data_IF_911565561785
#
_entry.id   IF_911565561785
#
_cell.length_a   1.000
_cell.length_b   1.000
_cell.length_c   1.000
_cell.angle_alpha   90.00
_cell.angle_beta   90.00
_cell.angle_gamma   90.00
#
_symmetry.space_group_name_H-M   'P 1'
#
loop_
_entity.id
_entity.type
_entity.pdbx_description
1 polymer ?
#
# COMPACT_ATOMS: atom_id res chain seq x y z
N UNK A 1 19.71 18.61 25.20
CA UNK A 1 18.64 19.53 24.67
C UNK A 1 18.14 18.20 23.83
N UNK A 2 17.13 17.24 24.06
CA UNK A 2 16.25 16.40 23.30
C UNK A 2 15.26 16.91 22.70
N UNK A 3 15.70 17.17 21.39
CA UNK A 3 14.39 17.52 20.59
C UNK A 3 13.06 16.52 20.49
N UNK A 4 11.88 16.83 21.33
CA UNK A 4 10.99 16.22 21.44
C UNK A 4 10.63 15.72 20.06
N UNK A 5 9.97 14.68 19.41
CA UNK A 5 10.00 14.07 18.54
C UNK A 5 8.20 14.39 17.91
N UNK A 6 8.26 15.54 17.55
CA UNK A 6 6.66 15.85 17.85
C UNK A 6 5.69 14.54 17.30
N UNK A 7 4.59 13.81 18.04
CA UNK A 7 4.13 13.12 17.51
C UNK A 7 3.37 13.08 16.08
N UNK A 8 3.68 11.50 15.02
CA UNK A 8 2.84 12.31 13.65
C UNK A 8 1.34 13.05 14.16
N UNK A 9 0.82 13.83 13.32
CA UNK A 9 -0.68 14.09 13.59
C UNK A 9 -1.26 12.84 13.15
N UNK A 10 -2.53 12.32 14.25
CA UNK A 10 -3.74 11.52 14.05
C UNK A 10 -4.42 11.40 12.85
N UNK A 11 -4.59 10.36 11.83
CA UNK A 11 -5.17 10.57 10.91
C UNK A 11 -6.80 10.39 10.91
N UNK A 12 -7.34 11.92 9.73
CA UNK A 12 -8.56 11.65 10.23
C UNK A 12 -9.46 11.41 9.00
N UNK A 13 -8.97 10.92 7.96
CA UNK A 13 -9.49 10.23 6.91
C UNK A 13 -8.49 8.86 6.74
N UNK A 14 -8.60 7.55 5.96
CA UNK A 14 -8.09 6.69 5.44
C UNK A 14 -7.10 7.39 4.72
N UNK A 15 -7.36 8.32 3.91
CA UNK A 15 -6.37 8.72 3.09
C UNK A 15 -4.80 9.81 3.62
N UNK A 16 -5.50 10.03 4.64
CA UNK A 16 -4.27 10.85 5.91
C UNK A 16 -3.06 9.68 5.85
N UNK A 17 -3.53 8.57 6.12
CA UNK A 17 -2.28 7.41 6.70
C UNK A 17 -1.46 6.97 5.38
N UNK A 18 -0.63 7.41 5.77
CA UNK A 18 0.53 7.05 4.85
C UNK A 18 0.65 5.54 4.30
N UNK A 19 1.00 5.67 2.89
CA UNK A 19 1.35 3.84 2.57
C UNK A 19 0.22 3.39 0.76
N UNK A 20 0.92 2.49 0.06
CA UNK A 20 0.48 2.36 -1.12
C UNK A 20 -0.58 1.79 -1.46
N UNK A 21 -1.87 1.68 -1.20
CA UNK A 21 -3.53 1.53 -0.99
C UNK A 21 -3.96 2.06 -2.13
N UNK A 22 -3.85 2.27 -3.75
CA UNK A 22 -4.70 1.89 -4.70
C UNK A 22 -5.87 1.91 -4.81
N UNK A 23 -6.81 3.17 -5.15
CA UNK A 23 -8.44 2.68 -5.54
C UNK A 23 -8.91 1.54 -5.83
N UNK A 24 -8.28 0.83 -6.92
CA UNK A 24 -8.84 -0.05 -7.44
C UNK A 24 -8.81 -1.38 -6.27
N UNK A 25 -7.66 -1.33 -5.53
CA UNK A 25 -7.36 -2.42 -4.57
C UNK A 25 -8.17 -2.26 -3.43
N UNK A 26 -8.58 -1.07 -3.13
CA UNK A 26 -9.49 -0.98 -2.29
C UNK A 26 -10.90 -1.66 -2.08
N UNK A 27 -11.51 -1.36 -3.85
CA UNK A 27 -12.28 -1.76 -4.26
C UNK A 27 -12.39 -3.29 -4.32
N UNK A 28 -11.23 -3.77 -4.63
CA UNK A 28 -10.94 -5.28 -4.42
C UNK A 28 -11.35 -5.89 -3.74
N UNK A 29 -10.59 -5.60 -2.41
CA UNK A 29 -10.28 -5.87 -1.11
C UNK A 29 -11.92 -5.75 -0.25
N UNK A 30 -12.49 -4.67 -0.75
CA UNK A 30 -14.12 -4.36 0.43
C UNK A 30 -14.78 -5.77 -0.43
N UNK A 31 -14.98 -5.66 -1.81
CA UNK A 31 -15.71 -6.42 -2.79
C UNK A 31 -15.71 -8.03 -2.46
N UNK A 32 -14.27 -8.34 -2.54
CA UNK A 32 -14.10 -9.79 -2.43
C UNK A 32 -14.67 -10.06 -0.55
N UNK A 33 -14.24 -9.33 0.55
CA UNK A 33 -14.46 -9.41 1.95
C UNK A 33 -15.94 -9.78 1.96
N UNK A 34 -16.55 -8.85 1.42
CA UNK A 34 -18.11 -8.69 1.62
C UNK A 34 -18.63 -9.73 0.82
N UNK A 35 -17.86 -10.26 -0.44
CA UNK A 35 -18.72 -11.66 -0.87
C UNK A 35 -18.48 -12.86 0.20
N UNK A 36 -17.03 -13.17 0.67
CA UNK A 36 -16.98 -14.10 1.77
C UNK A 36 -18.04 -13.44 3.06
N UNK A 37 -18.09 -12.85 3.46
CA UNK A 37 -19.03 -12.15 4.12
C UNK A 37 -20.50 -12.79 4.39
N UNK A 38 -20.97 -12.57 2.96
CA UNK A 38 -22.30 -12.34 2.42
C UNK A 38 -22.79 -14.08 2.39
N UNK A 39 -21.38 -14.36 2.06
CA UNK A 39 -21.58 -16.12 1.89
C UNK A 39 -21.15 -16.65 3.20
N UNK A 40 -21.49 -15.90 4.40
CA UNK A 40 -21.66 -17.01 5.53
C UNK A 40 -19.62 -17.08 6.25
N UNK A 41 -18.58 -17.11 5.11
CA UNK A 41 -17.48 -17.57 5.31
C UNK A 41 -16.84 -16.79 6.40
N UNK A 42 -15.93 -17.72 7.51
CA UNK A 42 -16.04 -17.34 8.58
C UNK A 42 -14.31 -17.50 8.78
N UNK A 43 -13.35 -16.61 9.38
CA UNK A 43 -11.98 -17.13 9.15
C UNK A 43 -10.95 -15.89 9.21
N UNK A 44 -10.22 -16.15 9.99
CA UNK A 44 -9.02 -14.94 10.38
C UNK A 44 -8.74 -14.46 9.34
N UNK A 45 -7.80 -13.10 9.66
CA UNK A 45 -7.60 -12.10 8.80
C UNK A 45 -5.84 -12.25 9.33
N UNK A 46 -5.18 -12.31 7.90
CA UNK A 46 -3.59 -11.71 8.03
C UNK A 46 -3.51 -10.45 7.11
N UNK A 47 -2.21 -10.26 7.43
CA UNK A 47 -1.18 -8.92 7.04
C UNK A 47 -0.01 -9.45 7.09
N UNK A 48 1.03 -9.44 6.30
CA UNK A 48 2.51 -9.39 6.05
C UNK A 48 2.75 -8.35 5.33
N UNK A 49 3.42 -7.66 6.09
CA UNK A 49 3.84 -6.11 5.58
C UNK A 49 2.77 -4.92 6.12
N UNK A 50 2.98 -4.19 6.99
CA UNK A 50 1.67 -3.39 7.54
C UNK A 50 2.09 -1.76 6.93
N UNK A 51 3.73 -1.53 7.04
CA UNK A 51 4.24 0.13 6.97
C UNK A 51 3.40 0.91 8.37
N UNK A 52 2.81 1.76 8.19
CA UNK A 52 2.25 2.68 8.78
C UNK A 52 0.46 2.59 8.98
N UNK A 53 -0.26 1.61 8.34
CA UNK A 53 -1.30 0.58 9.02
C UNK A 53 -2.27 0.91 7.60
N UNK A 54 -2.38 1.32 6.50
CA UNK A 54 -3.11 1.98 5.16
C UNK A 54 -4.15 0.80 5.06
N UNK A 55 -4.21 -0.13 4.33
CA UNK A 55 -4.20 -1.42 4.05
C UNK A 55 -4.54 -2.22 5.56
N UNK A 56 -4.07 -2.29 6.46
CA UNK A 56 -4.40 -2.92 7.87
C UNK A 56 -6.02 -2.08 8.45
N UNK A 57 -5.43 -0.93 8.68
CA UNK A 57 -6.76 -0.63 8.87
C UNK A 57 -7.84 -0.29 8.19
N UNK A 58 -8.01 -0.71 7.18
CA UNK A 58 -8.73 -1.21 5.95
C UNK A 58 -9.23 -2.54 5.96
N UNK A 59 -8.27 -3.50 6.08
CA UNK A 59 -9.20 -5.28 6.34
C UNK A 59 -9.35 -5.13 7.60
N UNK A 60 -8.93 -4.44 8.45
CA UNK A 60 -9.80 -4.57 10.00
C UNK A 60 -11.43 -4.41 10.03
N UNK A 61 -11.52 -3.50 9.52
CA UNK A 61 -13.42 -3.31 9.42
C UNK A 61 -13.70 -4.70 9.14
N UNK A 62 -13.17 -5.40 8.64
CA UNK A 62 -13.87 -6.65 7.63
C UNK A 62 -13.12 -7.71 9.16
N UNK A 63 -12.75 -7.53 10.11
CA UNK A 63 -13.03 -8.14 11.04
C UNK A 63 -14.22 -8.87 12.07
N UNK A 64 -14.92 -9.85 12.00
CA UNK A 64 -16.01 -9.73 12.52
C UNK A 64 -15.87 -10.60 13.81
N UNK A 65 -16.74 -10.70 14.84
CA UNK A 65 -17.09 -11.26 15.95
C UNK A 65 -16.86 -12.78 16.16
N UNK A 66 -15.86 -13.21 17.00
CA UNK A 66 -15.07 -14.58 16.98
C UNK A 66 -14.20 -14.88 15.97
N UNK A 67 -13.90 -13.80 15.04
CA UNK A 67 -12.32 -13.83 13.90
C UNK A 67 -11.31 -13.16 14.49
N UNK A 68 -10.02 -13.89 14.13
CA UNK A 68 -8.70 -13.13 14.39
C UNK A 68 -7.84 -12.09 13.62
N UNK A 69 -7.51 -11.27 13.83
CA UNK A 69 -6.61 -10.59 12.79
C UNK A 69 -5.39 -10.39 13.35
N UNK A 70 -4.31 -10.79 12.40
CA UNK A 70 -3.11 -10.83 12.69
C UNK A 70 -1.94 -10.10 12.03
N UNK A 71 -1.15 -8.88 11.97
CA UNK A 71 -0.28 -8.31 11.28
C UNK A 71 0.99 -8.67 11.70
N UNK A 72 2.05 -8.45 10.46
CA UNK A 72 3.46 -9.04 11.01
C UNK A 72 3.88 -8.09 9.88
N UNK A 73 5.17 -7.04 11.05
CA UNK A 73 6.28 -6.30 10.23
C UNK A 73 7.48 -6.13 10.81
N UNK A 74 8.35 -5.82 10.34
CA UNK A 74 9.23 -5.32 11.18
C UNK A 74 9.36 -4.15 12.25
N UNK A 75 8.64 -3.22 11.50
CA UNK A 75 8.93 -1.73 11.73
C UNK A 75 9.90 -0.79 12.47
N UNK A 76 10.63 -0.86 12.99
CA UNK A 76 11.51 -0.53 13.57
C UNK A 76 12.66 -1.46 13.78
N UNK A 77 12.27 -2.59 13.52
CA UNK A 77 13.12 -3.74 14.15
C UNK A 77 14.33 -4.09 12.85
N UNK A 78 15.49 -5.00 13.34
CA UNK A 78 16.25 -5.19 12.30
C UNK A 78 15.72 -6.12 11.43
N UNK A 79 16.16 -5.54 10.01
CA UNK A 79 15.61 -6.72 8.84
C UNK A 79 16.98 -7.87 8.84
N UNK A 80 16.20 -8.58 8.18
CA UNK A 80 17.51 -9.79 8.56
C UNK A 80 18.43 -10.01 7.36
N UNK A 81 18.65 -9.36 6.44
CA UNK A 81 19.29 -9.42 5.00
C UNK A 81 19.46 -7.56 4.88
N UNK A 82 20.59 -7.17 4.14
CA UNK A 82 21.54 -6.14 3.65
C UNK A 82 20.66 -5.50 2.71
N UNK A 83 19.80 -6.10 2.08
CA UNK A 83 18.69 -5.83 0.74
C UNK A 83 17.45 -5.13 1.10
N UNK A 84 16.54 -5.66 2.32
CA UNK A 84 15.99 -5.37 2.99
C UNK A 84 16.05 -3.98 4.13
N UNK A 85 17.14 -4.40 4.66
CA UNK A 85 17.42 -3.35 5.70
C UNK A 85 18.22 -1.48 4.64
N UNK A 86 18.85 -1.83 3.66
CA UNK A 86 18.95 -0.90 2.69
C UNK A 86 17.25 0.06 2.61
N UNK A 87 16.57 -1.02 2.01
CA UNK A 87 14.93 -0.71 1.65
C UNK A 87 14.20 0.24 2.89
N UNK A 88 14.24 -0.60 3.86
CA UNK A 88 13.63 0.04 5.18
C UNK A 88 14.41 1.74 5.61
N UNK A 89 15.72 1.19 5.52
CA UNK A 89 16.39 3.03 6.20
C UNK A 89 16.17 3.84 4.84
N UNK A 90 16.05 3.49 3.78
CA UNK A 90 15.43 4.88 2.64
C UNK A 90 13.95 5.20 2.63
N UNK A 91 13.27 4.02 2.78
CA UNK A 91 11.77 4.06 2.71
C UNK A 91 11.11 4.31 3.54
N UNK A 92 11.53 3.86 4.84
CA UNK A 92 10.63 3.43 6.28
C UNK A 92 11.51 4.27 7.44
N UNK A 93 12.39 5.12 6.96
CA UNK A 93 13.03 5.74 8.26
C UNK A 93 12.08 6.39 9.22
N UNK A 94 10.69 6.35 9.00
CA UNK A 94 9.79 7.02 9.91
C UNK A 94 8.83 6.20 10.56
N UNK A 95 9.17 4.97 10.35
CA UNK A 95 8.29 4.10 10.12
C UNK A 95 8.59 3.30 11.82
N UNK A 96 7.56 3.49 12.78
CA UNK A 96 7.29 2.67 13.85
C UNK A 96 6.33 2.17 14.07
N UNK A 97 6.24 0.74 15.02
CA UNK A 97 5.33 0.43 15.53
C UNK A 97 3.92 1.13 16.06
N UNK A 98 4.71 2.09 17.27
CA UNK A 98 3.73 3.24 17.71
C UNK A 98 3.48 3.82 16.53
N UNK A 99 3.49 4.31 15.28
CA UNK A 99 2.49 5.33 14.32
C UNK A 99 1.90 4.59 14.06
N UNK A 100 2.07 2.65 13.15
CA UNK A 100 1.26 1.96 12.81
C UNK A 100 -0.25 1.70 14.31
N UNK A 101 -0.05 1.77 15.31
CA UNK A 101 -1.11 1.53 16.71
C UNK A 101 -1.72 2.95 16.73
N UNK A 102 -0.94 3.91 16.25
CA UNK A 102 -1.90 5.09 16.72
C UNK A 102 -3.11 5.37 15.38
N UNK A 103 -1.96 5.06 14.53
CA UNK A 103 -2.99 5.37 12.91
C UNK A 103 -4.42 4.02 12.87
N UNK A 104 -3.53 3.01 13.64
CA UNK A 104 -5.11 1.71 13.40
C UNK A 104 -6.01 2.14 14.87
N UNK A 105 -5.62 2.80 15.85
CA UNK A 105 -6.43 2.58 16.81
C UNK A 105 -7.78 4.42 16.76
N UNK A 106 -6.84 5.36 15.47
CA UNK A 106 -7.88 5.87 15.02
C UNK A 106 -8.91 5.52 14.44
N UNK A 107 -9.03 4.32 14.23
CA UNK A 107 -9.99 4.02 13.42
C UNK A 107 -10.67 2.49 14.17
N UNK A 108 -10.11 1.85 14.53
CA UNK A 108 -10.72 0.96 15.70
C UNK A 108 -10.25 0.94 17.33
N UNK A 109 -11.06 0.35 17.97
CA UNK A 109 -10.98 0.18 19.65
C UNK A 109 -10.33 -0.67 20.08
N UNK A 110 -9.67 -2.17 19.17
CA UNK A 110 -8.42 -2.57 19.84
C UNK A 110 -7.55 -2.88 18.53
N UNK A 111 -6.24 -3.58 18.52
CA UNK A 111 -5.61 -3.51 18.11
C UNK A 111 -5.38 -4.78 17.49
N UNK A 112 -5.08 -5.31 16.29
CA UNK A 112 -5.00 -7.01 15.79
C UNK A 112 -3.81 -7.04 16.82
N UNK A 113 -3.57 -8.73 16.58
CA UNK A 113 -2.46 -9.26 17.02
C UNK A 113 -1.05 -8.79 16.25
N UNK A 114 -0.59 -7.93 16.90
CA UNK A 114 1.25 -7.17 16.30
C UNK A 114 2.08 -8.49 16.55
N UNK A 115 2.56 -9.04 15.43
CA UNK A 115 3.87 -9.89 15.10
C UNK A 115 5.04 -9.11 14.82
N UNK A 116 5.46 -8.40 15.92
CA UNK A 116 7.11 -7.81 15.19
C UNK A 116 7.95 -8.64 15.17
N UNK A 117 8.58 -8.63 14.07
CA UNK A 117 9.29 -9.46 13.38
C UNK A 117 9.60 -9.90 12.09
N UNK A 118 10.53 -10.82 11.18
CA UNK A 118 10.41 -11.09 10.01
C UNK A 118 9.15 -12.14 10.05
N UNK A 119 8.41 -12.09 8.70
CA UNK A 119 7.69 -13.26 8.36
C UNK A 119 7.80 -14.52 8.89
N UNK A 120 8.80 -15.07 8.73
CA UNK A 120 9.27 -16.26 9.27
C UNK A 120 8.63 -16.57 10.58
N UNK A 121 8.27 -15.96 11.42
CA UNK A 121 7.80 -16.00 12.43
C UNK A 121 6.10 -16.50 12.46
N UNK A 122 5.75 -16.15 11.14
CA UNK A 122 3.76 -16.23 11.12
C UNK A 122 3.70 -17.31 11.17
N UNK A 123 4.72 -18.64 10.79
CA UNK A 123 3.97 -19.90 10.83
C UNK A 123 3.64 -21.02 12.51
N UNK A 124 4.45 -19.89 13.14
CA UNK A 124 4.42 -20.45 14.39
C UNK A 124 2.96 -19.21 15.35
N UNK A 125 2.47 -18.27 14.50
CA UNK A 125 2.03 -17.69 15.20
C UNK A 125 0.44 -17.37 14.82
N UNK A 126 0.18 -17.95 13.95
CA UNK A 126 -1.65 -18.27 12.69
C UNK A 126 -1.38 -19.60 12.85
N UNK A 127 -2.46 -20.01 12.98
CA UNK A 127 -3.37 -21.69 12.89
C UNK A 127 -3.56 -22.04 11.74
N UNK A 128 -2.65 -23.04 11.35
CA UNK A 128 -2.98 -23.98 9.99
C UNK A 128 -4.31 -23.50 9.79
N UNK A 129 -5.07 -23.48 8.56
CA UNK A 129 -6.18 -23.76 7.84
C UNK A 129 -7.08 -22.93 8.11
N UNK A 130 -6.59 -21.25 9.01
CA UNK A 130 -7.66 -20.66 9.73
C UNK A 130 -8.04 -19.13 9.47
N UNK A 131 -7.60 -19.06 8.74
CA UNK A 131 -7.50 -17.84 7.74
C UNK A 131 -8.71 -17.33 6.80
N UNK A 132 -9.25 -17.26 6.10
CA UNK A 132 -10.28 -16.45 5.35
C UNK A 132 -9.43 -15.63 4.15
N UNK A 133 -8.90 -15.13 4.28
CA UNK A 133 -7.95 -13.65 3.79
C UNK A 133 -6.30 -13.35 4.69
N UNK A 134 -5.62 -13.51 3.51
CA UNK A 134 -4.13 -13.45 3.18
C UNK A 134 -3.92 -11.90 2.71
N UNK A 135 -2.97 -11.41 3.04
CA UNK A 135 -2.14 -10.14 2.00
C UNK A 135 -0.87 -10.29 2.51
N UNK A 136 0.33 -9.91 1.23
CA UNK A 136 1.32 -10.14 1.79
C UNK A 136 1.88 -8.94 0.93
N UNK A 137 2.49 -8.15 1.61
CA UNK A 137 3.17 -7.13 1.13
C UNK A 137 4.70 -6.64 1.82
N UNK A 138 5.15 -7.67 2.44
CA UNK A 138 6.84 -7.36 3.26
C UNK A 138 7.66 -7.33 1.80
N UNK A 139 8.03 -8.45 2.18
CA UNK A 139 9.64 -8.23 1.30
C UNK A 139 9.49 -8.16 0.01
N UNK A 140 10.61 -7.53 -0.80
CA UNK A 140 10.67 -7.66 -2.53
C UNK A 140 11.96 -8.67 -2.89
N UNK A 141 12.37 -9.36 -1.80
CA UNK A 141 13.19 -10.54 -2.83
C UNK A 141 12.42 -11.51 -2.84
N UNK A 142 13.27 -12.22 -3.68
CA UNK A 142 12.37 -13.80 -4.23
C UNK A 142 12.19 -14.59 -3.14
N UNK A 143 13.08 -14.95 -2.22
CA UNK A 143 13.54 -16.22 -0.99
C UNK A 143 12.30 -15.78 -0.03
N UNK A 144 12.11 -14.62 0.59
CA UNK A 144 10.83 -14.16 1.59
C UNK A 144 9.97 -14.29 0.89
N UNK A 145 9.52 -13.48 -0.34
CA UNK A 145 8.07 -13.82 -0.93
C UNK A 145 8.04 -14.92 -1.17
N UNK A 146 9.32 -16.22 -1.40
CA UNK A 146 8.31 -17.58 -1.92
C UNK A 146 7.88 -18.34 -0.62
N UNK A 147 8.54 -18.17 0.54
CA UNK A 147 8.48 -18.34 2.05
C UNK A 147 6.93 -18.37 2.67
N UNK A 148 6.54 -16.66 2.43
CA UNK A 148 5.47 -16.12 2.55
C UNK A 148 4.35 -16.64 1.86
N UNK A 149 4.34 -16.97 0.58
CA UNK A 149 3.83 -17.53 -0.03
C UNK A 149 2.80 -19.09 0.88
N UNK A 150 4.40 -19.57 1.07
CA UNK A 150 4.35 -20.90 1.35
C UNK A 150 3.50 -20.79 2.49
N UNK A 151 3.61 -20.02 3.69
CA UNK A 151 3.06 -19.75 4.65
C UNK A 151 1.27 -19.28 5.06
N UNK A 152 1.23 -18.55 3.89
CA UNK A 152 -0.26 -17.90 3.45
C UNK A 152 -1.23 -19.44 2.91
N UNK A 153 -0.70 -20.29 2.22
CA UNK A 153 -1.24 -21.30 1.75
C UNK A 153 -1.64 -22.22 2.68
N UNK A 154 -0.37 -22.36 4.00
CA UNK A 154 -0.78 -23.21 4.84
C UNK A 154 -1.84 -22.90 5.94
N UNK A 155 -1.79 -21.17 6.02
CA UNK A 155 -3.10 -20.57 7.37
C UNK A 155 -4.25 -20.52 6.41
N UNK A 156 -4.01 -20.27 4.71
CA UNK A 156 -5.15 -20.27 4.26
C UNK A 156 -6.31 -21.44 4.66
N UNK A 157 -7.69 -21.14 5.12
CA UNK A 157 -8.73 -22.05 4.10
C UNK A 157 -8.75 -22.78 2.94
N UNK A 158 -9.30 -23.61 2.45
CA UNK A 158 -9.38 -23.82 1.23
C UNK A 158 -9.77 -23.18 0.00
N UNK A 159 -10.90 -22.44 0.61
CA UNK A 159 -11.35 -21.65 -0.68
C UNK A 159 -10.88 -19.77 -0.14
N UNK A 160 -10.43 -19.83 1.17
CA UNK A 160 -9.01 -18.39 1.64
C UNK A 160 -8.78 -18.08 0.08
N UNK A 161 -8.46 -16.68 0.09
CA UNK A 161 -8.04 -15.44 -0.77
C UNK A 161 -6.65 -15.11 -0.25
N UNK A 162 -5.71 -15.23 -1.06
CA UNK A 162 -4.29 -15.09 -0.91
C UNK A 162 -4.13 -13.05 -2.00
N UNK A 163 -3.55 -12.24 -1.38
CA UNK A 163 -3.43 -10.87 -2.16
C UNK A 163 -1.74 -11.11 -1.71
N UNK A 164 -0.85 -10.96 -3.28
CA UNK A 164 0.45 -10.89 -3.08
C UNK A 164 0.37 -9.35 -3.83
N UNK A 165 1.04 -8.24 -3.37
CA UNK A 165 1.55 -7.10 -3.40
C UNK A 165 2.76 -7.06 -4.52
N UNK A 166 2.78 -5.73 -5.06
CA UNK A 166 4.18 -5.90 -6.19
C UNK A 166 4.75 -6.76 -7.13
N UNK A 167 3.99 -7.87 -7.66
CA UNK A 167 4.59 -8.60 -8.67
C UNK A 167 4.89 -8.08 -9.72
N UNK A 168 3.97 -6.91 -10.17
CA UNK A 168 4.33 -6.27 -11.26
C UNK A 168 5.25 -4.98 -11.36
N UNK A 169 5.70 -4.27 -9.96
CA UNK A 169 6.78 -3.34 -9.51
C UNK A 169 8.10 -3.54 -10.07
N UNK A 170 8.50 -2.70 -11.14
CA UNK A 170 9.81 -3.14 -11.55
C UNK A 170 11.21 -2.54 -10.81
N UNK A 171 10.80 -2.86 -9.87
CA UNK A 171 12.28 -2.88 -8.70
C UNK A 171 12.19 -3.66 -8.08
N UNK A 172 11.04 -4.65 -8.37
CA UNK A 172 10.82 -6.12 -7.40
C UNK A 172 10.77 -7.14 -7.97
N UNK A 173 11.91 -7.47 -9.00
CA UNK A 173 11.78 -8.58 -9.78
C UNK A 173 11.27 -9.75 -9.43
N UNK A 174 12.03 -9.95 -8.07
CA UNK A 174 12.09 -11.35 -6.97
C UNK A 174 10.47 -12.06 -6.76
N UNK A 175 9.75 -10.92 -6.55
CA UNK A 175 8.29 -10.91 -6.48
C UNK A 175 7.99 -11.78 -7.62
N UNK A 176 7.69 -10.99 -8.47
CA UNK A 176 7.30 -11.49 -9.87
C UNK A 176 7.56 -12.86 -10.24
N UNK A 177 9.05 -13.48 -9.90
CA UNK A 177 9.43 -14.36 -10.14
C UNK A 177 8.51 -15.22 -9.20
N UNK A 178 8.59 -15.14 -7.83
CA UNK A 178 8.00 -15.69 -6.88
C UNK A 178 6.48 -16.15 -6.90
N UNK A 179 5.10 -14.99 -7.39
CA UNK A 179 4.13 -15.02 -7.58
C UNK A 179 3.97 -16.25 -8.60
N UNK A 180 4.69 -16.06 -9.73
CA UNK A 180 4.60 -16.40 -10.49
C UNK A 180 4.74 -18.14 -10.85
N UNK A 181 5.93 -18.10 -10.02
CA UNK A 181 6.31 -19.85 -9.49
C UNK A 181 4.96 -20.32 -8.75
N UNK A 182 4.73 -19.15 -7.97
CA UNK A 182 3.31 -19.91 -6.99
C UNK A 182 2.43 -20.93 -7.66
N UNK A 183 1.91 -20.10 -9.03
CA UNK A 183 0.99 -20.32 -9.87
C UNK A 183 1.56 -21.39 -10.94
N UNK A 184 2.41 -21.68 -11.35
CA UNK A 184 2.79 -22.56 -12.38
C UNK A 184 3.63 -24.05 -11.95
N UNK A 185 4.01 -23.72 -10.43
CA UNK A 185 4.56 -24.72 -9.45
C UNK A 185 3.98 -25.21 -8.83
N UNK A 186 3.23 -24.63 -7.43
CA UNK A 186 2.60 -24.70 -6.47
C UNK A 186 1.34 -24.45 -6.61
N UNK A 187 0.13 -24.31 -7.17
CA UNK A 187 -0.91 -24.43 -7.74
C UNK A 187 -1.92 -23.77 -6.46
N UNK A 188 -1.54 -21.73 -6.72
CA UNK A 188 -1.68 -20.83 -6.82
C UNK A 188 -3.25 -20.72 -7.72
N UNK A 189 -3.94 -20.13 -7.61
CA UNK A 189 -4.76 -20.17 -8.76
C UNK A 189 -5.74 -18.22 -8.87
N UNK A 190 -5.03 -17.94 -10.32
CA UNK A 190 -5.36 -16.40 -10.30
C UNK A 190 -7.20 -16.29 -10.28
N UNK A 191 -7.43 -15.14 -9.18
CA UNK A 191 -8.47 -14.96 -9.41
C UNK A 191 -8.52 -13.80 -10.41
N UNK A 192 -7.78 -12.55 -10.00
CA UNK A 192 -7.61 -11.53 -10.72
C UNK A 192 -6.67 -10.79 -10.21
N UNK A 193 -6.08 -9.65 -11.45
CA UNK A 193 -4.99 -9.04 -11.60
C UNK A 193 -5.12 -6.96 -11.53
N UNK A 194 -4.39 -6.78 -10.15
CA UNK A 194 -5.39 -5.19 -10.50
C UNK A 194 -3.61 -4.58 -11.38
N UNK A 195 -3.14 -3.14 -10.92
CA UNK A 195 -1.88 -2.64 -11.90
C UNK A 195 -0.79 -3.46 -10.98
N UNK A 196 -0.70 -3.51 -9.21
CA UNK A 196 0.82 -3.99 -8.82
C UNK A 196 0.41 -5.12 -8.43
N UNK A 197 -1.25 -6.07 -7.81
CA UNK A 197 -1.31 -6.84 -6.84
C UNK A 197 -1.59 -7.97 -7.55
N UNK A 198 -1.63 -9.29 -7.46
CA UNK A 198 -2.36 -10.48 -7.47
C UNK A 198 -3.37 -10.72 -6.45
N UNK A 199 -4.13 -11.83 -6.93
CA UNK A 199 -5.34 -12.06 -6.22
C UNK A 199 -5.72 -13.63 -6.56
N UNK A 200 -5.34 -14.46 -5.43
CA UNK A 200 -5.50 -15.41 -5.84
C UNK A 200 -5.73 -16.80 -4.94
N UNK A 201 -6.54 -17.97 -5.09
CA UNK A 201 -6.74 -18.79 -4.15
C UNK A 201 -5.98 -20.21 -4.81
N UNK A 202 -5.80 -21.50 -3.34
CA UNK A 202 -5.75 -22.71 -3.98
C UNK A 202 -7.14 -23.29 -3.99
N UNK A 203 -8.26 -22.79 -4.30
CA UNK A 203 -9.66 -23.36 -4.60
C UNK A 203 -9.67 -23.48 -5.77
N UNK A 204 -11.35 -23.14 -6.38
CA UNK A 204 -11.91 -22.83 -7.51
C UNK A 204 -12.17 -21.26 -7.87
N UNK A 205 -11.50 -20.89 -8.69
CA UNK A 205 -11.48 -19.59 -8.78
C UNK A 205 -12.38 -19.03 -9.21
N UNK A 206 -13.33 -19.75 -10.22
CA UNK A 206 -13.67 -20.05 -11.00
C UNK A 206 -15.47 -19.08 -10.74
N UNK A 207 -15.86 -19.40 -9.62
CA UNK A 207 -17.26 -18.49 -8.89
C UNK A 207 -17.30 -17.63 -8.58
N UNK A 208 -15.55 -17.13 -8.15
CA UNK A 208 -15.34 -15.69 -7.58
C UNK A 208 -15.18 -14.61 -9.11
N UNK A 209 -14.09 -15.64 -9.88
CA UNK A 209 -14.37 -14.78 -11.20
C UNK A 209 -15.48 -14.21 -12.48
N UNK A 210 -16.18 -15.42 -12.06
CA UNK A 210 -17.61 -15.22 -12.93
C UNK A 210 -18.35 -13.86 -12.43
N UNK A 211 -18.50 -13.98 -10.70
CA UNK A 211 -19.38 -13.02 -10.06
C UNK A 211 -18.34 -11.49 -10.24
N UNK A 212 -16.93 -11.84 -10.27
CA UNK A 212 -16.30 -10.25 -9.86
C UNK A 212 -16.25 -9.95 -11.80
N UNK A 213 -16.38 -10.69 -12.65
CA UNK A 213 -16.72 -10.14 -14.19
C UNK A 213 -17.97 -9.54 -14.32
N UNK A 214 -18.90 -9.99 -13.48
CA UNK A 214 -20.78 -9.71 -13.48
C UNK A 214 -20.52 -7.95 -13.09
N UNK A 215 -19.29 -8.09 -11.68
CA UNK A 215 -19.16 -6.52 -11.30
C UNK A 215 -19.32 -5.63 -12.12
N UNK A 216 -17.82 -5.63 -12.53
CA UNK A 216 -16.78 -4.56 -13.61
C UNK A 216 -17.80 -4.95 -14.71
N UNK A 217 -18.41 -5.68 -15.20
CA UNK A 217 -19.30 -5.62 -16.54
C UNK A 217 -20.28 -4.44 -16.87
N UNK A 218 -19.99 -3.55 -17.66
CA UNK A 218 -20.79 -2.07 -17.71
C UNK A 218 -20.13 -0.90 -17.19
N UNK A 219 -19.23 -0.72 -15.99
CA UNK A 219 -18.52 -0.32 -15.64
C UNK A 219 -17.86 0.63 -16.62
N UNK A 220 -18.19 1.87 -16.56
CA UNK A 220 -17.26 3.11 -17.32
C UNK A 220 -15.98 3.52 -16.66
N UNK A 221 -15.59 3.50 -15.49
CA UNK A 221 -14.65 3.83 -14.43
C UNK A 221 -14.01 2.50 -14.54
N UNK A 222 -13.95 1.42 -15.05
CA UNK A 222 -12.81 0.32 -14.82
C UNK A 222 -12.59 -0.89 -16.16
N UNK A 223 -11.51 -0.73 -16.18
CA UNK A 223 -10.99 -1.23 -17.83
C UNK A 223 -11.01 -2.62 -17.21
N UNK A 224 -10.98 -3.45 -17.84
CA UNK A 224 -11.17 -5.36 -18.22
C UNK A 224 -10.79 -5.67 -19.43
N UNK A 225 -9.76 -6.32 -18.84
CA UNK A 225 -9.25 -7.04 -20.36
C UNK A 225 -9.10 -8.86 -19.50
N UNK A 226 -9.51 -10.04 -20.25
CA UNK A 226 -9.51 -11.25 -20.19
C UNK A 226 -8.24 -11.81 -20.98
N UNK A 227 -6.96 -12.78 -20.42
CA UNK A 227 -6.54 -13.16 -21.21
C UNK A 227 -6.23 -15.10 -20.93
N UNK A 228 -6.00 -16.12 -21.60
CA UNK A 228 -5.58 -16.99 -21.72
C UNK A 228 -3.75 -17.32 -21.37
N UNK A 229 -3.36 -17.78 -20.36
CA UNK A 229 -2.09 -17.87 -20.18
C UNK A 229 -1.35 -19.02 -19.41
N UNK A 230 -0.76 -20.17 -19.81
CA UNK A 230 0.00 -21.09 -19.18
C UNK A 230 -1.50 -22.17 -18.38
N UNK A 231 -2.72 -21.77 -19.04
CA UNK A 231 -3.76 -22.96 -18.56
C UNK A 231 -4.73 -22.33 -17.55
N UNK A 232 -4.29 -20.85 -17.37
CA UNK A 232 -5.11 -19.74 -16.59
C UNK A 232 -5.63 -18.65 -17.25
N UNK A 233 -6.87 -18.84 -16.55
CA UNK A 233 -7.59 -17.69 -16.92
C UNK A 233 -7.19 -16.07 -16.47
N UNK A 234 -6.62 -15.52 -16.55
CA UNK A 234 -5.99 -14.31 -16.22
C UNK A 234 -7.21 -12.95 -16.29
N UNK A 235 -7.95 -12.74 -15.39
CA UNK A 235 -8.76 -11.22 -15.47
C UNK A 235 -7.93 -10.12 -15.35
N UNK A 236 -7.25 -9.04 -15.84
CA UNK A 236 -6.93 -8.10 -15.55
C UNK A 236 -7.97 -6.97 -15.40
N UNK A 237 -7.61 -6.12 -14.07
CA UNK A 237 -8.37 -5.15 -13.94
C UNK A 237 -7.22 -3.92 -13.91
N UNK A 238 -7.91 -2.07 -14.34
CA UNK A 238 -7.52 -0.98 -14.26
C UNK A 238 -8.44 -0.15 -13.89
N UNK A 239 -8.16 0.60 -12.63
CA UNK A 239 -9.02 2.05 -13.07
C UNK A 239 -9.19 2.95 -13.92
N UNK A 240 -10.01 3.70 -14.06
CA UNK A 240 -10.02 5.02 -15.26
C UNK A 240 -10.75 5.56 -14.50
N UNK A 241 -10.58 6.04 -13.22
CA UNK A 241 -11.04 7.21 -12.39
C UNK A 241 -12.40 6.57 -11.32
N UNK A 242 -11.84 4.99 -11.02
CA UNK A 242 -12.76 4.92 -9.96
C UNK A 242 -13.14 5.48 -8.87
N UNK A 243 -13.88 5.90 -8.13
CA UNK A 243 -13.87 5.86 -6.65
C UNK A 243 -13.87 4.69 -5.59
N UNK A 244 -12.77 5.53 -4.50
CA UNK A 244 -12.59 4.77 -3.41
C UNK A 244 -14.15 4.33 -2.90
N UNK A 245 -14.17 2.62 -2.07
CA UNK A 245 -15.71 2.56 -1.28
C UNK A 245 -15.31 3.31 0.07
N UNK A 246 -16.95 4.04 0.40
CA UNK A 246 -17.05 4.96 1.34
C UNK A 246 -16.43 4.00 2.85
N UNK A 247 -15.30 4.99 3.61
CA UNK A 247 -14.50 4.61 4.18
C UNK A 247 -15.11 5.76 5.36
N UNK A 248 -15.30 5.30 7.17
CA UNK A 248 -15.63 6.36 8.00
C UNK A 248 -14.46 6.94 8.13
N UNK A 249 -14.88 7.94 8.81
CA UNK A 249 -13.63 9.17 9.24
C UNK A 249 -13.22 8.12 10.45
N UNK A 250 -12.37 8.51 10.92
CA UNK A 250 -11.77 8.38 12.25
C UNK A 250 -12.24 9.20 13.16
N UNK A 251 -12.01 8.63 14.35
CA UNK A 251 -12.30 8.97 15.68
C UNK A 251 -11.92 11.00 16.23
N UNK A 252 -10.96 11.49 15.19
CA UNK A 252 -10.22 12.31 15.24
C UNK A 252 -10.48 13.23 14.16
N UNK A 253 -11.57 12.85 13.28
CA UNK A 253 -12.33 13.77 12.35
C UNK A 253 -12.81 15.43 12.47
N UNK A 254 -13.38 15.43 13.82
CA UNK A 254 -13.96 16.79 14.33
C UNK A 254 -12.59 17.55 15.07
N UNK A 255 -11.68 16.79 15.25
CA UNK A 255 -10.23 17.92 15.89
C UNK A 255 -10.20 18.70 14.90
N UNK A 256 -10.04 20.40 15.47
CA UNK A 256 -9.73 21.78 14.79
C UNK A 256 -8.22 21.87 14.07
N UNK A 257 -8.03 21.32 13.07
CA UNK A 257 -6.28 22.12 12.69
C UNK A 257 -5.63 23.07 13.24
N UNK A 258 -6.48 24.18 13.78
CA UNK A 258 -5.96 25.23 14.78
C UNK A 258 -5.72 25.70 15.91
N UNK A 259 -6.42 24.01 16.67
CA UNK A 259 -6.43 24.38 18.43
C UNK A 259 -5.01 23.66 19.03
N UNK A 260 -4.26 23.00 18.40
CA UNK A 260 -3.29 22.48 18.33
C UNK A 260 -1.85 23.40 18.90
N UNK A 261 -2.15 24.43 17.77
CA UNK A 261 -0.49 25.43 18.60
C UNK A 261 -0.98 26.14 19.83
N UNK A 262 -0.08 26.48 20.38
CA UNK A 262 -0.25 27.58 21.50
C UNK A 262 0.03 28.56 20.65
N UNK A 263 -0.62 29.45 20.47
CA UNK A 263 0.04 30.99 20.13
C UNK A 263 0.92 31.42 21.46
N UNK A 264 2.56 31.14 20.83
CA UNK A 264 3.26 31.61 21.47
C UNK A 264 2.97 33.34 20.81
N UNK A 265 2.53 33.53 22.33
CA UNK A 265 2.44 35.14 22.32
C UNK A 265 4.31 36.11 21.49
N UNK A 266 3.35 36.57 20.29
CA UNK A 266 5.07 37.35 19.51
C UNK A 266 5.00 38.29 20.29
N UNK A 267 6.22 38.22 21.40
CA UNK A 267 7.12 39.33 21.97
C UNK A 267 7.48 39.85 20.63
N UNK A 268 7.29 40.91 20.46
CA UNK A 268 7.72 41.99 19.67
C UNK A 268 9.97 42.23 20.64
N UNK A 269 10.52 41.44 20.05
CA UNK A 269 12.28 41.69 19.76
C UNK A 269 12.22 42.35 18.65
N UNK A 270 12.64 43.20 18.22
CA UNK A 270 13.08 44.26 17.36
C UNK A 270 14.32 44.00 16.84
N UNK A 271 14.64 43.14 15.91
CA UNK A 271 15.69 42.80 14.88
C UNK A 271 16.70 44.23 14.59
N UNK A 272 18.25 44.45 15.15
CA UNK A 272 18.99 45.27 14.16
C UNK A 272 19.15 45.23 12.79
N UNK A 273 19.49 46.34 12.08
CA UNK A 273 19.49 46.03 10.63
C UNK A 273 20.88 44.86 9.98
N UNK A 274 21.00 44.73 8.75
CA UNK A 274 22.33 43.97 8.13
C UNK A 274 23.06 45.48 7.91
N UNK A 275 24.25 44.95 8.21
CA UNK A 275 25.65 46.08 7.57
C UNK A 275 24.99 46.07 5.81
N UNK A 276 25.44 47.09 5.28
CA UNK A 276 25.16 47.00 3.77
C UNK A 276 26.52 46.62 3.22
N UNK A 277 26.43 45.66 2.19
CA UNK A 277 27.99 45.61 1.96
C UNK A 277 27.60 45.68 -0.08
N UNK A 278 28.88 46.40 -0.29
CA UNK A 278 28.75 46.96 -1.91
C UNK A 278 28.69 45.73 -3.00
N UNK A 279 28.29 46.01 -3.82
CA UNK A 279 28.09 44.84 -4.84
C UNK A 279 29.38 45.04 -5.95
N UNK A 280 29.95 43.41 -5.99
CA UNK A 280 31.02 43.39 -6.93
C UNK A 280 30.25 42.66 -8.21
N UNK A 281 30.70 42.80 -9.36
CA UNK A 281 30.36 42.23 -10.26
C UNK A 281 31.42 40.58 -10.86
N UNK A 282 31.11 39.73 -11.21
CA UNK A 282 31.96 39.00 -11.59
C UNK A 282 30.90 37.30 -11.56
N UNK A 283 30.61 37.28 -13.19
CA UNK A 283 30.00 36.18 -13.87
C UNK A 283 30.65 35.21 -13.78
N UNK A 284 30.29 33.88 -13.17
CA UNK A 284 30.02 32.57 -13.89
C UNK A 284 30.15 31.12 -13.46
N UNK A 285 29.02 30.37 -13.82
CA UNK A 285 29.20 28.59 -13.80
C UNK A 285 28.24 28.47 -12.31
N UNK A 286 26.87 28.22 -12.85
CA UNK A 286 26.23 26.98 -11.83
C UNK A 286 25.38 26.48 -12.73
N UNK A 287 25.60 25.61 -13.46
CA UNK A 287 25.03 24.18 -13.90
C UNK A 287 25.99 22.96 -13.92
N UNK A 288 25.09 22.16 -13.00
CA UNK A 288 24.85 20.84 -13.57
C UNK A 288 23.87 20.17 -11.83
N UNK A 289 23.06 19.73 -11.99
CA UNK A 289 22.35 18.78 -10.98
C UNK A 289 20.67 18.67 -11.18
N UNK A 290 20.21 18.49 -12.02
CA UNK A 290 18.47 17.84 -11.80
C UNK A 290 18.61 16.71 -13.17
N UNK A 291 18.62 15.71 -12.47
CA UNK A 291 17.98 14.35 -13.11
C UNK A 291 16.81 14.36 -14.48
N UNK A 292 16.95 13.85 -15.49
CA UNK A 292 16.30 13.97 -16.70
C UNK A 292 14.69 14.03 -16.76
N UNK A 293 13.45 13.90 -17.41
CA UNK A 293 12.76 13.86 -18.27
C UNK A 293 11.29 14.09 -17.71
N UNK A 294 11.20 14.87 -18.03
CA UNK A 294 9.80 15.28 -18.57
C UNK A 294 10.14 16.29 -19.47
N UNK A 295 9.08 16.17 -20.64
CA UNK A 295 8.65 17.16 -21.79
C UNK A 295 9.50 16.91 -23.08
N UNK A 296 9.35 15.84 -24.36
CA UNK A 296 8.80 16.09 -25.32
C UNK A 296 7.53 16.55 -25.84
N UNK A 297 6.96 17.59 -25.72
CA UNK A 297 6.17 18.49 -25.91
C UNK A 297 5.87 19.67 -26.83
N UNK A 298 6.62 20.81 -26.29
CA UNK A 298 6.73 22.22 -26.24
C UNK A 298 7.72 22.64 -27.28
N UNK A 299 7.97 22.14 -28.72
CA UNK A 299 8.72 22.51 -29.98
C UNK A 299 8.05 22.29 -31.30
N UNK A 300 6.82 22.94 -31.69
CA UNK A 300 5.70 23.13 -32.32
C UNK A 300 5.05 24.12 -32.40
N UNK A 301 5.37 25.55 -31.44
CA UNK A 301 4.88 26.66 -31.53
C UNK A 301 5.67 27.56 -32.13
N UNK A 302 7.18 28.09 -32.41
CA UNK A 302 7.73 28.92 -33.01
C UNK A 302 7.88 28.97 -34.22
N UNK A 303 6.81 28.18 -35.06
CA UNK A 303 7.03 28.32 -37.05
C UNK A 303 6.08 28.62 -37.61
N UNK A 304 4.70 29.65 -36.74
CA UNK A 304 3.89 30.27 -37.02
C UNK A 304 3.97 31.83 -36.32
N UNK A 305 4.67 32.28 -36.76
CA UNK A 305 4.80 33.73 -36.76
C UNK A 305 5.90 35.06 -37.80
N UNK A 306 5.40 34.76 -38.95
CA UNK A 306 6.29 35.26 -40.23
C UNK A 306 4.98 36.15 -40.72
N UNK A 307 4.80 37.96 -40.55
CA UNK A 307 4.07 38.38 -41.05
C UNK A 307 5.27 39.33 -42.47
N UNK A 308 4.60 38.22 -43.68
CA UNK A 308 4.14 39.18 -44.69
C UNK A 308 3.89 41.02 -44.72
N UNK A 309 4.19 41.88 -45.32
CA UNK A 309 4.89 42.01 -46.32
C UNK A 309 5.41 43.78 -45.91
N UNK A 310 5.98 44.27 -46.88
CA UNK A 310 6.37 45.12 -48.05
C UNK A 310 7.67 45.05 -48.26
#
# INVERSE_FOLDING_TARGET
>A
MTTAHEAPPRPRRLDDVPGWFPVLDQVLFDWLLNRQEAAGVRGDLLEVGVYMGKSAIFLGRHLREGERYTVCDLFEGDAPDDANRAESTKSYSALTRQVFETNYLSFHDELPRVVQGPSSLVPGEVERDSCRFVHIDGSHLYEHVYDDIGAARDVLLPDGIVVLDDFRSEHTPGVSVAVWEAVLSRGLRPICLSTQKLYGTWGDPKPVQEELLAMVRGRDDCGLSVQQAAGHRLVRLKSKGMKSPDFPPSRHAAEDPERTVPKLAASTARRPAPPHKPRSRTRSLAVDLMPPLLTRTLRKARAARRPAAR
#
